data_IF_103968139659
#
_entry.id   IF_103968139659
#
_cell.length_a   1.000
_cell.length_b   1.000
_cell.length_c   1.000
_cell.angle_alpha   90.00
_cell.angle_beta   90.00
_cell.angle_gamma   90.00
#
_symmetry.space_group_name_H-M   'P 1'
#
loop_
_entity.id
_entity.type
_entity.pdbx_description
1 polymer ?
#
# COMPACT_ATOMS: atom_id res chain seq x y z
N UNK A 1 16.36 -11.66 -3.23
CA UNK A 1 15.00 -11.50 -2.55
C UNK A 1 14.78 -9.92 -2.54
N UNK A 2 13.61 -9.23 -2.49
CA UNK A 2 14.16 -7.65 -2.78
C UNK A 2 13.76 -7.60 -1.19
N UNK A 3 14.01 -6.54 -0.99
CA UNK A 3 14.74 -6.25 0.64
C UNK A 3 12.67 -5.55 1.07
N UNK A 4 12.30 -5.82 2.24
CA UNK A 4 10.90 -5.11 2.55
C UNK A 4 11.04 -4.08 3.59
N UNK A 5 11.31 -3.06 3.54
CA UNK A 5 11.64 -2.11 4.48
C UNK A 5 10.63 -1.66 5.27
N UNK A 6 9.23 -2.07 5.30
CA UNK A 6 8.18 -2.06 5.92
C UNK A 6 8.31 -3.46 7.43
N UNK A 7 8.43 -4.61 7.01
CA UNK A 7 8.95 -5.53 7.98
C UNK A 7 9.93 -5.48 8.30
N UNK A 8 11.41 -5.06 7.95
CA UNK A 8 11.84 -4.66 9.06
C UNK A 8 12.25 -3.35 10.31
N UNK A 9 11.29 -2.56 9.77
CA UNK A 9 11.00 -1.27 10.65
C UNK A 9 9.65 -2.50 12.01
N UNK A 10 9.02 -3.20 11.36
CA UNK A 10 8.36 -4.10 12.36
C UNK A 10 8.94 -4.75 13.08
N UNK A 11 9.89 -5.81 12.65
CA UNK A 11 10.82 -6.62 13.30
C UNK A 11 11.93 -5.73 14.38
N UNK A 12 12.53 -4.64 14.40
CA UNK A 12 13.12 -3.34 14.93
C UNK A 12 12.47 -2.65 15.84
N UNK A 13 10.84 -3.03 15.78
CA UNK A 13 9.66 -2.61 16.96
C UNK A 13 9.03 -0.82 16.77
N UNK A 14 9.32 -0.34 15.89
CA UNK A 14 9.46 1.07 15.48
C UNK A 14 8.20 1.15 14.81
N UNK A 15 7.94 2.21 15.49
CA UNK A 15 6.16 2.60 15.62
C UNK A 15 6.14 2.87 13.68
N UNK A 16 5.16 2.49 12.85
CA UNK A 16 4.70 2.80 11.64
C UNK A 16 3.08 3.51 11.65
N UNK A 17 2.89 4.07 10.67
CA UNK A 17 2.18 4.96 10.40
C UNK A 17 1.28 4.62 8.97
N UNK A 18 0.32 3.94 8.62
CA UNK A 18 -0.22 3.61 7.43
C UNK A 18 -1.65 4.00 7.33
N UNK A 19 -1.86 3.76 6.15
CA UNK A 19 -3.16 4.62 5.75
C UNK A 19 -4.20 3.19 5.09
N UNK A 20 -5.73 3.38 5.57
CA UNK A 20 -6.72 2.32 4.39
C UNK A 20 -7.18 2.87 3.05
N UNK A 21 -7.79 2.36 2.28
CA UNK A 21 -7.76 2.79 1.29
C UNK A 21 -8.85 1.34 0.46
N UNK A 22 -9.85 1.88 -0.31
CA UNK A 22 -10.54 0.69 -0.98
C UNK A 22 -11.19 1.48 -2.32
N UNK A 23 -10.75 2.15 -3.29
CA UNK A 23 -10.51 2.83 -4.43
C UNK A 23 -9.55 1.89 -5.07
N UNK A 24 -10.40 1.34 -5.65
CA UNK A 24 -9.22 0.47 -6.87
C UNK A 24 -8.53 1.12 -7.97
N UNK A 25 -8.68 2.23 -7.85
CA UNK A 25 -8.05 3.32 -8.86
C UNK A 25 -6.24 3.65 -8.56
N UNK A 26 -5.36 2.99 -9.30
CA UNK A 26 -4.34 3.32 -9.25
C UNK A 26 -3.35 4.71 -8.72
N UNK A 27 -3.79 5.60 -9.08
CA UNK A 27 -4.00 7.33 -8.75
C UNK A 27 -3.83 7.79 -7.81
N UNK A 28 -4.94 6.61 -6.84
CA UNK A 28 -4.83 7.14 -5.21
C UNK A 28 -3.70 6.28 -4.75
N UNK A 29 -3.53 5.49 -5.18
CA UNK A 29 -1.88 4.62 -4.23
C UNK A 29 -1.15 5.27 -4.88
N UNK A 30 -0.83 5.87 -6.12
CA UNK A 30 0.75 6.74 -6.28
C UNK A 30 0.38 7.94 -6.12
N UNK A 31 -0.65 8.75 -5.49
CA UNK A 31 -0.69 9.53 -4.29
C UNK A 31 -0.39 9.49 -2.60
N UNK A 32 -0.68 8.31 -2.15
CA UNK A 32 -0.28 7.96 -1.07
C UNK A 32 1.15 7.55 -1.40
N UNK A 33 1.73 6.75 -2.20
CA UNK A 33 2.67 6.74 -1.99
C UNK A 33 3.97 7.82 -2.29
N UNK A 34 3.40 8.69 -3.13
CA UNK A 34 3.76 10.08 -3.15
C UNK A 34 3.97 11.07 -2.14
N UNK A 35 3.18 11.17 -1.48
CA UNK A 35 3.01 11.93 -0.09
C UNK A 35 4.03 12.11 0.82
N UNK A 36 4.99 10.43 1.35
CA UNK A 36 5.91 10.57 1.74
C UNK A 36 5.51 10.54 3.45
N UNK A 37 4.06 10.60 3.80
CA UNK A 37 3.69 10.66 5.27
C UNK A 37 3.31 9.37 5.81
N UNK A 38 3.45 8.04 4.56
CA UNK A 38 2.55 6.35 5.19
C UNK A 38 4.17 5.79 5.04
N UNK A 39 3.85 4.88 6.03
CA UNK A 39 5.13 3.38 5.90
C UNK A 39 4.12 2.50 4.78
N UNK A 40 2.92 2.01 5.25
CA UNK A 40 2.25 1.11 4.10
C UNK A 40 1.02 2.00 3.49
N UNK A 41 0.13 1.13 2.54
CA UNK A 41 -0.78 1.46 2.32
C UNK A 41 -1.48 0.45 2.19
N UNK A 42 -2.95 0.11 3.07
CA UNK A 42 -3.53 -1.18 3.11
C UNK A 42 -5.14 -1.03 2.06
N UNK A 43 -5.40 -1.61 1.02
CA UNK A 43 -5.85 -2.02 0.51
C UNK A 43 -7.14 -2.64 0.96
N UNK A 44 -8.45 -2.19 1.14
CA UNK A 44 -9.12 -2.94 2.03
C UNK A 44 -9.96 -4.12 0.90
N UNK A 45 -9.14 -5.08 0.53
CA UNK A 45 -10.33 -5.96 -0.64
C UNK A 45 -11.31 -6.67 -0.07
N UNK A 46 -11.32 -6.75 0.99
CA UNK A 46 -12.65 -7.43 1.74
C UNK A 46 -14.05 -6.70 1.63
N UNK A 47 -13.84 -5.07 1.49
CA UNK A 47 -14.74 -4.33 1.41
C UNK A 47 -14.75 -3.60 0.08
N UNK A 48 -14.24 -4.44 -1.06
CA UNK A 48 -13.91 -3.67 -2.29
C UNK A 48 -14.28 -4.45 -3.66
N UNK A 49 -15.07 -3.98 -4.47
CA UNK A 49 -15.27 -4.63 -5.96
C UNK A 49 -14.16 -4.51 -6.83
N UNK A 50 -13.40 -5.61 -7.25
CA UNK A 50 -12.01 -5.24 -8.01
C UNK A 50 -12.00 -6.66 -8.48
N UNK A 51 -10.95 -6.93 -9.36
CA UNK A 51 -10.50 -8.31 -10.21
C UNK A 51 -8.69 -8.21 -9.80
N UNK A 52 -8.38 -9.68 -10.61
CA UNK A 52 -6.94 -9.75 -10.56
C UNK A 52 -6.21 -8.54 -11.43
N UNK A 53 -6.87 -8.13 -12.22
CA UNK A 53 -6.22 -7.01 -12.95
C UNK A 53 -5.93 -5.85 -12.00
N UNK A 54 -7.06 -5.30 -11.73
CA UNK A 54 -6.74 -4.07 -10.78
C UNK A 54 -5.90 -4.36 -9.51
N UNK A 55 -5.77 -5.47 -8.93
CA UNK A 55 -5.35 -5.79 -7.64
C UNK A 55 -3.49 -5.16 -8.04
N UNK A 56 -3.46 -6.13 -9.85
CA UNK A 56 -2.14 -5.91 -10.09
C UNK A 56 -2.02 -4.19 -10.57
N UNK A 57 -2.77 -3.47 -11.58
CA UNK A 57 -2.41 -1.97 -11.32
C UNK A 57 -2.15 -1.49 -10.23
N UNK A 58 -2.78 -1.32 -8.83
CA UNK A 58 -2.64 -1.11 -7.37
C UNK A 58 -1.04 -1.60 -7.22
N UNK A 59 -0.38 -2.78 -7.14
CA UNK A 59 0.38 -3.16 -6.64
C UNK A 59 1.54 -2.43 -7.50
N UNK A 60 1.41 -2.09 -9.02
CA UNK A 60 2.55 -1.53 -9.63
C UNK A 60 2.39 0.14 -9.39
N UNK A 61 1.59 0.92 -9.05
CA UNK A 61 1.59 2.24 -8.53
C UNK A 61 2.00 2.52 -7.36
N UNK A 62 2.58 1.51 -6.21
CA UNK A 62 2.74 2.06 -5.45
C UNK A 62 4.27 1.76 -5.29
N UNK A 63 4.96 3.51 -5.06
CA UNK A 63 6.39 3.55 -5.16
C UNK A 63 6.56 3.48 -3.59
#
# INVERSE_FOLDING_TARGET
>A
MIRNTFRDKLNDGLPTVGTHFMLTDPDVVELIGGVGYFDYGEFTAEYSAFDLPHLYHLGRAGD
#
